data_IF_125347123364
#
_entry.id   IF_125347123364
#
_cell.length_a   1.000
_cell.length_b   1.000
_cell.length_c   1.000
_cell.angle_alpha   90.00
_cell.angle_beta   90.00
_cell.angle_gamma   90.00
#
_symmetry.space_group_name_H-M   'P 1'
#
loop_
_entity.id
_entity.type
_entity.pdbx_description
1 polymer ?
#
# COMPACT_ATOMS: atom_id res chain seq x y z
N UNK A 1 4.41 -28.22 -7.28
CA UNK A 1 3.72 -26.75 -7.01
C UNK A 1 3.60 -26.32 -8.50
N UNK A 2 2.82 -26.26 -9.11
CA UNK A 2 2.32 -25.38 -9.93
C UNK A 2 1.80 -24.23 -9.95
N UNK A 3 2.46 -22.56 -10.54
CA UNK A 3 1.56 -21.39 -10.73
C UNK A 3 0.56 -21.40 -11.73
N UNK A 4 -0.05 -20.25 -11.49
CA UNK A 4 -1.51 -20.54 -12.71
C UNK A 4 -1.17 -19.41 -14.03
N UNK A 5 0.22 -18.62 -13.61
CA UNK A 5 0.42 -17.93 -14.51
C UNK A 5 1.91 -17.73 -14.86
N UNK A 6 2.17 -18.08 -16.15
CA UNK A 6 3.79 -18.25 -16.78
C UNK A 6 4.35 -16.30 -16.81
N UNK A 7 3.65 -15.66 -16.76
CA UNK A 7 4.05 -14.39 -16.28
C UNK A 7 3.68 -13.59 -15.53
N UNK A 8 4.42 -12.49 -14.93
CA UNK A 8 4.19 -11.40 -14.36
C UNK A 8 4.08 -10.54 -14.07
N UNK A 9 3.37 -9.21 -15.09
CA UNK A 9 3.54 -7.84 -14.13
C UNK A 9 2.97 -7.46 -13.80
N UNK A 10 3.87 -6.10 -12.87
CA UNK A 10 3.42 -5.18 -11.74
C UNK A 10 3.00 -3.75 -12.39
N UNK A 11 2.09 -3.70 -12.68
CA UNK A 11 1.84 -2.42 -13.52
C UNK A 11 1.19 -1.10 -12.40
N UNK A 12 2.08 0.07 -12.32
CA UNK A 12 1.50 1.23 -11.34
C UNK A 12 1.84 1.95 -11.78
N UNK A 13 2.22 3.18 -10.62
CA UNK A 13 2.83 4.46 -10.85
C UNK A 13 4.07 4.52 -10.31
N UNK A 14 4.77 5.54 -10.15
CA UNK A 14 6.16 5.70 -8.73
C UNK A 14 5.61 6.08 -7.40
N UNK A 15 6.05 5.57 -6.48
CA UNK A 15 6.40 5.75 -5.43
C UNK A 15 4.81 4.61 -4.61
N UNK A 16 4.58 3.95 -5.23
CA UNK A 16 3.56 3.12 -4.95
C UNK A 16 3.36 1.66 -4.03
N UNK A 17 5.08 1.52 -3.66
CA UNK A 17 5.51 0.56 -2.96
C UNK A 17 6.32 -0.72 -3.79
N UNK A 18 5.75 -0.86 -4.84
CA UNK A 18 5.93 -1.76 -6.11
C UNK A 18 7.22 -2.53 -5.88
N UNK A 19 8.32 -2.01 -5.73
CA UNK A 19 9.40 -2.42 -5.45
C UNK A 19 9.64 -3.13 -4.53
N UNK A 20 8.93 -3.36 -3.21
CA UNK A 20 8.48 -3.86 -2.35
C UNK A 20 7.74 -5.14 -2.65
N UNK A 21 6.35 -4.73 -3.88
CA UNK A 21 6.24 -6.00 -3.89
C UNK A 21 7.18 -7.05 -4.68
N UNK A 22 7.78 -6.60 -5.72
CA UNK A 22 8.91 -7.23 -6.52
C UNK A 22 9.46 -7.91 -5.85
N UNK A 23 10.20 -7.32 -4.68
CA UNK A 23 11.09 -7.95 -3.85
C UNK A 23 10.42 -9.54 -2.81
N UNK A 24 8.96 -8.81 -2.65
CA UNK A 24 8.33 -10.17 -2.36
C UNK A 24 7.66 -11.30 -3.50
N UNK A 25 7.55 -11.00 -4.88
CA UNK A 25 6.87 -11.59 -5.96
C UNK A 25 8.03 -12.88 -6.06
N UNK A 26 9.73 -12.11 -5.79
CA UNK A 26 10.78 -12.54 -6.07
C UNK A 26 11.30 -13.74 -5.13
N UNK A 27 10.54 -13.76 -3.67
CA UNK A 27 11.16 -14.60 -2.80
C UNK A 27 9.47 -15.59 -3.04
N UNK A 28 8.83 -15.67 -4.23
CA UNK A 28 8.38 -16.96 -4.37
C UNK A 28 8.99 -18.20 -5.44
N UNK A 29 8.98 -19.45 -4.80
CA UNK A 29 9.68 -20.38 -5.68
C UNK A 29 9.36 -20.57 -7.59
N UNK A 30 10.64 -20.52 -8.09
CA UNK A 30 10.10 -20.30 -9.55
C UNK A 30 9.52 -18.86 -10.19
N UNK A 31 9.88 -17.78 -9.30
CA UNK A 31 9.25 -16.57 -9.97
C UNK A 31 10.36 -15.68 -10.49
N UNK A 32 10.43 -14.94 -11.35
CA UNK A 32 11.54 -13.98 -11.31
C UNK A 32 10.94 -12.84 -12.23
N UNK A 33 10.74 -11.63 -11.49
CA UNK A 33 10.32 -10.40 -11.71
C UNK A 33 11.72 -9.02 -11.62
N UNK A 34 11.78 -9.04 -13.04
CA UNK A 34 12.84 -7.87 -13.09
C UNK A 34 12.07 -6.21 -12.70
N UNK A 35 13.59 -5.05 -12.71
CA UNK A 35 13.23 -4.36 -12.42
C UNK A 35 12.63 -3.13 -13.86
N UNK A 36 12.42 -1.90 -13.75
CA UNK A 36 11.65 -1.18 -14.77
C UNK A 36 12.61 -1.18 -16.31
N UNK A 37 12.16 -1.21 -17.29
CA UNK A 37 12.94 -1.53 -18.33
C UNK A 37 12.82 0.50 -19.80
N UNK A 38 12.16 1.02 -18.20
CA UNK A 38 12.17 2.12 -19.04
C UNK A 38 11.17 2.29 -20.52
N UNK A 39 10.23 1.77 -20.15
CA UNK A 39 8.77 1.60 -21.44
C UNK A 39 9.52 1.07 -23.16
N UNK A 40 10.25 0.21 -22.32
CA UNK A 40 11.01 -0.40 -23.76
C UNK A 40 9.71 -1.30 -24.49
N UNK A 41 8.88 -1.99 -23.56
CA UNK A 41 7.49 -2.76 -24.71
C UNK A 41 6.67 -1.94 -25.09
N UNK A 42 6.80 -0.60 -24.79
CA UNK A 42 5.24 0.26 -24.79
C UNK A 42 5.94 1.07 -26.54
N UNK A 43 7.59 1.01 -26.51
CA UNK A 43 7.96 1.31 -27.93
C UNK A 43 7.55 0.23 -28.83
N UNK A 44 7.73 -1.01 -28.54
CA UNK A 44 7.26 -2.25 -29.20
C UNK A 44 4.94 -2.14 -29.48
N UNK A 45 4.35 -1.94 -28.76
CA UNK A 45 3.40 -1.20 -28.62
C UNK A 45 3.15 -0.27 -30.16
N UNK A 46 4.08 1.00 -30.03
CA UNK A 46 3.87 2.03 -30.78
C UNK A 46 4.04 1.48 -31.91
N UNK A 47 5.14 0.65 -32.18
CA UNK A 47 5.84 0.14 -33.54
C UNK A 47 4.73 -0.81 -34.18
N UNK A 48 4.08 -1.57 -33.39
CA UNK A 48 2.86 -2.34 -33.39
C UNK A 48 1.67 -1.99 -33.98
N UNK A 49 1.23 -0.68 -33.36
CA UNK A 49 -0.09 0.13 -33.94
C UNK A 49 0.54 0.81 -35.40
N UNK A 50 1.76 1.27 -35.76
CA UNK A 50 2.79 1.51 -36.73
C UNK A 50 2.44 0.88 -38.06
N UNK A 51 2.55 -0.48 -37.47
CA UNK A 51 2.49 -1.58 -38.59
C UNK A 51 0.93 -1.84 -39.01
N UNK A 52 0.20 -2.05 -37.95
CA UNK A 52 -1.30 -1.98 -38.17
C UNK A 52 -2.03 -0.87 -39.20
N UNK A 53 -1.75 0.40 -38.94
CA UNK A 53 -2.27 1.36 -39.81
C UNK A 53 -1.32 1.39 -41.26
N UNK A 54 -0.18 0.77 -41.36
CA UNK A 54 0.27 0.81 -42.71
C UNK A 54 0.18 -0.47 -43.52
N UNK A 55 -0.43 -1.45 -42.91
CA UNK A 55 -1.17 -2.81 -43.28
C UNK A 55 -2.94 -2.36 -44.18
N UNK A 56 -3.05 -1.45 -42.91
CA UNK A 56 -4.58 -0.64 -43.61
C UNK A 56 -4.50 0.10 -44.97
N UNK A 57 -3.11 0.54 -45.63
CA UNK A 57 -2.94 0.98 -46.91
C UNK A 57 -3.68 0.09 -48.26
N UNK A 58 -4.83 0.60 -49.30
CA UNK A 58 -5.41 -0.04 -50.02
C UNK A 58 -4.32 -0.12 -51.21
N UNK A 59 -4.91 -1.43 -52.61
CA UNK A 59 -3.66 -0.71 -53.78
C UNK A 59 -2.60 -1.24 -53.63
N UNK A 60 -1.56 -1.65 -52.17
CA UNK A 60 -0.03 -1.63 -52.21
C UNK A 60 0.37 -2.46 -53.28
N UNK A 61 -0.17 -3.19 -53.94
CA UNK A 61 0.49 -4.01 -55.33
C UNK A 61 1.28 -3.79 -55.87
N UNK A 62 1.35 -2.28 -56.30
CA UNK A 62 1.74 -2.14 -57.29
C UNK A 62 3.06 -1.65 -57.04
N UNK A 63 4.26 -1.28 -57.32
CA UNK A 63 5.59 -1.23 -57.24
C UNK A 63 6.12 0.00 -56.72
N UNK A 64 5.54 0.63 -57.66
CA UNK A 64 5.16 1.88 -58.05
C UNK A 64 4.40 3.30 -56.94
N UNK A 65 3.41 2.42 -55.88
CA UNK A 65 2.83 2.85 -54.96
C UNK A 65 3.70 2.97 -53.77
N UNK A 66 3.18 4.05 -53.11
CA UNK A 66 4.67 4.40 -52.36
C UNK A 66 4.02 3.72 -50.48
N UNK A 67 3.18 2.84 -50.59
CA UNK A 67 3.10 1.43 -49.65
C UNK A 67 3.08 0.26 -50.61
N UNK A 68 3.95 -0.26 -51.41
CA UNK A 68 3.89 -1.09 -52.13
C UNK A 68 4.74 -2.39 -50.92
N UNK A 69 3.76 -3.18 -51.21
CA UNK A 69 3.47 -4.41 -49.83
C UNK A 69 3.55 -4.38 -48.90
N UNK A 70 3.05 -3.55 -48.44
CA UNK A 70 2.24 -3.12 -46.73
C UNK A 70 1.09 -4.03 -46.81
N UNK A 71 0.61 -4.80 -47.60
CA UNK A 71 -0.69 -5.83 -47.43
C UNK A 71 0.50 -7.27 -47.00
N UNK A 72 1.36 -7.18 -47.48
CA UNK A 72 2.50 -8.54 -46.72
C UNK A 72 3.15 -8.39 -45.52
N UNK A 73 2.91 -6.85 -44.93
CA UNK A 73 3.60 -7.07 -43.85
C UNK A 73 2.50 -8.19 -42.39
N UNK A 74 3.67 -9.11 -41.63
CA UNK A 74 2.77 -10.34 -41.09
C UNK A 74 3.26 -9.49 -39.43
N UNK A 75 2.18 -9.09 -39.31
CA UNK A 75 1.97 -9.04 -37.76
C UNK A 75 2.06 -10.11 -36.67
N UNK A 76 1.77 -11.24 -37.43
CA UNK A 76 1.89 -12.37 -36.05
C UNK A 76 3.75 -12.73 -35.73
N UNK A 77 4.18 -12.35 -37.05
CA UNK A 77 5.80 -12.50 -37.29
C UNK A 77 6.28 -11.26 -36.40
N UNK A 78 5.37 -10.09 -36.42
CA UNK A 78 6.29 -9.07 -35.22
C UNK A 78 6.00 -9.92 -33.92
N UNK A 79 4.69 -10.31 -33.62
CA UNK A 79 4.35 -10.74 -31.96
C UNK A 79 5.67 -11.84 -31.40
N UNK A 80 5.98 -12.65 -32.48
CA UNK A 80 6.33 -13.46 -32.37
C UNK A 80 7.91 -13.72 -31.75
N UNK A 81 8.27 -12.32 -32.71
CA UNK A 81 9.91 -12.14 -32.56
C UNK A 81 9.66 -11.19 -30.92
N UNK A 82 9.14 -10.29 -31.03
CA UNK A 82 8.75 -9.36 -29.75
C UNK A 82 8.74 -10.22 -28.31
N UNK A 83 7.64 -11.33 -28.96
CA UNK A 83 7.97 -12.36 -27.33
C UNK A 83 9.14 -12.73 -27.54
N UNK A 84 9.67 -13.26 -28.12
CA UNK A 84 11.08 -14.45 -27.90
C UNK A 84 11.94 -13.35 -27.73
N UNK A 85 12.31 -11.83 -28.41
CA UNK A 85 13.05 -11.08 -27.57
C UNK A 85 12.60 -10.90 -26.20
N UNK A 86 11.57 -10.38 -25.42
CA UNK A 86 11.38 -10.04 -24.51
C UNK A 86 11.72 -10.88 -23.72
N UNK A 87 10.92 -12.17 -23.64
CA UNK A 87 11.80 -13.23 -23.08
C UNK A 87 13.14 -13.76 -22.77
N UNK A 88 14.09 -13.15 -24.29
CA UNK A 88 15.43 -13.46 -23.88
C UNK A 88 16.03 -12.80 -23.26
N UNK A 89 15.18 -11.03 -23.20
CA UNK A 89 16.07 -9.46 -22.50
C UNK A 89 16.01 -9.53 -20.68
N UNK A 90 14.29 -10.70 -20.14
CA UNK A 90 14.03 -10.72 -19.07
C UNK A 90 14.81 -11.64 -18.43
N UNK A 91 14.96 -12.75 -19.17
CA UNK A 91 15.78 -13.96 -18.67
C UNK A 91 16.93 -13.87 -18.54
N UNK A 92 17.89 -13.08 -19.33
CA UNK A 92 19.60 -13.19 -19.59
C UNK A 92 19.99 -14.36 -19.67
N UNK A 93 20.94 -14.26 -18.66
CA UNK A 93 21.55 -15.33 -18.26
C UNK A 93 20.89 -16.48 -17.73
N UNK A 94 19.35 -16.25 -17.40
CA UNK A 94 19.10 -17.48 -16.99
C UNK A 94 17.79 -17.52 -17.89
N UNK A 95 17.93 -17.61 -19.20
CA UNK A 95 17.17 -18.13 -19.95
C UNK A 95 17.16 -19.66 -20.33
N UNK A 96 17.99 -20.50 -20.10
CA UNK A 96 17.98 -21.62 -19.84
C UNK A 96 17.83 -22.30 -18.11
N UNK A 97 17.43 -21.67 -17.59
CA UNK A 97 17.15 -22.17 -16.11
C UNK A 97 15.75 -22.39 -16.12
N UNK A 98 15.40 -24.01 -15.52
CA UNK A 98 14.06 -25.24 -15.53
C UNK A 98 13.47 -24.22 -14.62
N UNK A 99 14.05 -24.03 -13.52
CA UNK A 99 13.63 -23.79 -12.22
C UNK A 99 12.88 -22.36 -12.20
N UNK A 100 12.58 -21.31 -13.28
CA UNK A 100 11.74 -20.18 -13.36
C UNK A 100 10.23 -20.74 -14.57
N UNK A 101 9.70 -21.02 -13.81
CA UNK A 101 8.31 -21.08 -13.80
C UNK A 101 7.45 -19.71 -14.23
N UNK A 102 7.49 -18.79 -13.63
CA UNK A 102 6.92 -17.05 -14.22
C UNK A 102 7.91 -16.30 -14.26
N UNK A 103 7.59 -15.52 -15.00
CA UNK A 103 8.75 -14.27 -15.21
C UNK A 103 7.89 -12.72 -15.61
N UNK A 104 8.87 -11.71 -15.45
CA UNK A 104 8.06 -10.59 -16.03
C UNK A 104 8.97 -9.47 -15.37
N UNK A 105 8.41 -8.69 -15.12
CA UNK A 105 8.63 -7.16 -14.95
C UNK A 105 7.80 -6.00 -13.87
N UNK A 106 8.40 -5.00 -13.26
CA UNK A 106 7.40 -3.94 -12.64
C UNK A 106 8.14 -2.62 -13.18
N UNK A 107 6.93 -2.23 -13.73
CA UNK A 107 7.09 -0.44 -14.82
C UNK A 107 6.27 0.25 -13.84
N UNK A 108 6.67 1.33 -13.60
CA UNK A 108 5.73 2.87 -12.82
C UNK A 108 5.47 3.95 -13.87
N UNK A 109 5.91 3.63 -15.48
CA UNK A 109 5.52 4.90 -16.32
C UNK A 109 4.54 4.58 -17.06
N UNK A 110 3.62 3.89 -16.65
CA UNK A 110 2.06 3.43 -17.07
C UNK A 110 1.02 4.69 -16.89
N UNK A 111 1.72 5.55 -15.81
CA UNK A 111 1.38 7.24 -15.73
C UNK A 111 1.59 7.65 -17.10
N UNK A 112 2.76 7.60 -17.43
CA UNK A 112 2.89 7.92 -18.98
C UNK A 112 2.39 7.86 -20.03
N UNK A 113 2.32 6.67 -20.03
CA UNK A 113 1.19 6.49 -21.16
C UNK A 113 -0.05 6.50 -21.17
N UNK A 114 -0.69 6.36 -19.74
CA UNK A 114 -1.99 7.02 -19.39
C UNK A 114 -2.34 8.38 -20.31
N UNK A 115 -1.02 9.40 -19.05
CA UNK A 115 -0.94 10.89 -20.14
C UNK A 115 -0.90 10.90 -21.71
N UNK A 116 -0.20 10.19 -22.13
CA UNK A 116 -0.29 10.53 -23.69
C UNK A 116 -1.64 9.67 -24.66
N UNK A 117 -2.11 8.48 -23.87
CA UNK A 117 -3.11 7.75 -24.34
C UNK A 117 -4.83 8.18 -23.79
N UNK A 118 -4.41 8.65 -22.95
CA UNK A 118 -5.93 8.68 -21.92
C UNK A 118 -6.72 7.37 -22.07
N UNK A 119 -6.01 6.09 -22.05
CA UNK A 119 -6.35 4.96 -21.88
C UNK A 119 -4.85 4.14 -22.25
N UNK A 120 -4.87 2.54 -21.21
CA UNK A 120 -4.19 1.96 -21.09
C UNK A 120 -4.51 0.41 -21.72
N UNK A 121 -5.78 0.58 -21.57
CA UNK A 121 -6.57 -0.90 -22.43
C UNK A 121 -5.85 -1.69 -23.35
N UNK A 122 -5.41 -1.10 -24.19
CA UNK A 122 -4.85 -1.26 -25.46
C UNK A 122 -3.71 -1.71 -25.44
N UNK A 123 -2.63 -0.93 -24.66
CA UNK A 123 -1.27 -1.53 -24.43
C UNK A 123 -1.38 -2.85 -23.61
N UNK A 124 -2.03 -3.05 -22.67
CA UNK A 124 -2.38 -3.98 -21.63
C UNK A 124 -2.56 -4.95 -22.77
N UNK A 125 -3.67 -5.27 -23.73
CA UNK A 125 -4.15 -5.77 -24.47
C UNK A 125 -2.57 -6.62 -25.52
N UNK A 126 -2.18 -5.53 -25.65
CA UNK A 126 -0.96 -6.13 -26.08
C UNK A 126 0.75 -6.87 -25.45
N UNK A 127 0.15 -6.33 -24.44
CA UNK A 127 1.34 -7.07 -23.20
C UNK A 127 0.48 -8.67 -23.03
N UNK A 128 -0.63 -8.81 -22.99
CA UNK A 128 -1.10 -10.09 -23.47
C UNK A 128 -0.97 -10.88 -24.10
N UNK A 129 -0.92 -10.21 -25.59
CA UNK A 129 0.02 -10.77 -26.23
C UNK A 129 1.34 -11.46 -26.83
N UNK A 130 2.21 -10.58 -25.37
CA UNK A 130 3.39 -10.71 -25.58
C UNK A 130 3.89 -11.41 -24.83
N UNK A 131 3.02 -11.95 -23.30
CA UNK A 131 3.64 -12.39 -22.45
C UNK A 131 2.59 -13.78 -22.41
N UNK A 132 3.37 -15.18 -22.41
CA UNK A 132 2.74 -16.08 -22.21
C UNK A 132 1.94 -16.54 -20.56
N UNK A 133 0.68 -16.19 -20.52
CA UNK A 133 -0.19 -16.94 -19.42
C UNK A 133 0.13 -15.42 -18.27
N UNK A 134 -0.33 -14.27 -18.66
CA UNK A 134 0.14 -13.43 -17.90
C UNK A 134 -0.61 -12.61 -17.18
N UNK A 135 -0.30 -12.80 -15.84
CA UNK A 135 -1.10 -11.59 -14.28
C UNK A 135 -0.48 -10.57 -14.27
N UNK A 136 -1.72 -9.58 -14.44
CA UNK A 136 -1.65 -8.27 -14.60
C UNK A 136 -1.73 -7.86 -12.86
N UNK A 137 -0.92 -7.42 -12.23
CA UNK A 137 -1.02 -6.85 -10.86
C UNK A 137 -1.11 -5.76 -10.97
N UNK A 138 -1.99 -4.70 -10.71
CA UNK A 138 -2.33 -3.13 -10.38
C UNK A 138 -1.74 -2.90 -8.99
N UNK A 139 -0.41 -2.31 -8.35
CA UNK A 139 -0.03 -1.79 -7.51
C UNK A 139 -0.58 -0.22 -7.66
N UNK A 140 -1.50 -0.32 -5.99
CA UNK A 140 -1.52 0.96 -6.09
C UNK A 140 -1.66 1.28 -4.43
N UNK A 141 -1.55 3.25 -4.15
CA UNK A 141 -1.24 3.70 -3.11
C UNK A 141 -2.18 4.67 -2.61
N UNK A 142 -2.40 4.96 -1.16
CA UNK A 142 -3.08 5.96 -0.74
C UNK A 142 -2.52 7.75 -1.95
N UNK A 143 -2.83 8.38 -2.15
CA UNK A 143 -2.47 9.54 -2.93
C UNK A 143 -2.12 10.17 -2.91
N UNK A 144 -2.81 10.64 -0.99
CA UNK A 144 -2.17 12.03 -0.28
C UNK A 144 -0.51 11.45 0.11
N UNK A 145 -0.09 10.41 0.03
CA UNK A 145 0.97 9.74 0.45
C UNK A 145 1.82 9.72 -0.72
N UNK A 146 1.32 9.26 -1.46
CA UNK A 146 2.12 9.29 -3.24
C UNK A 146 2.71 10.63 -3.42
N UNK A 147 1.41 11.87 -3.13
CA UNK A 147 1.24 13.31 -3.89
C UNK A 147 2.92 14.23 -2.90
N UNK A 148 2.71 13.39 -1.44
CA UNK A 148 4.00 13.61 -0.53
C UNK A 148 5.26 13.30 -0.45
N UNK A 149 5.51 12.44 -1.67
CA UNK A 149 6.55 11.48 -1.79
C UNK A 149 7.73 12.18 -3.63
N UNK A 150 8.87 11.99 -3.00
CA UNK A 150 9.85 12.23 -4.30
C UNK A 150 9.40 13.20 -5.27
N UNK A 151 9.30 12.93 -6.75
CA UNK A 151 9.41 14.10 -7.56
C UNK A 151 8.04 14.71 -7.60
N UNK A 152 6.75 13.39 -7.40
CA UNK A 152 5.41 14.12 -7.16
C UNK A 152 5.39 15.37 -5.84
N UNK A 153 6.15 15.24 -5.05
CA UNK A 153 6.03 16.80 -3.67
C UNK A 153 6.71 18.05 -4.80
N UNK A 154 6.89 17.97 -5.90
CA UNK A 154 7.38 19.16 -6.95
C UNK A 154 5.83 19.72 -8.14
N UNK A 155 4.97 18.45 -8.07
CA UNK A 155 3.77 18.99 -9.07
C UNK A 155 2.89 19.34 -8.85
N UNK A 156 2.22 19.64 -9.91
CA UNK A 156 0.71 20.25 -9.66
C UNK A 156 -0.12 19.37 -8.76
N UNK A 157 -0.16 19.40 -7.60
CA UNK A 157 -1.25 18.68 -6.57
C UNK A 157 -2.73 18.00 -7.14
N UNK A 158 -3.47 19.11 -7.49
CA UNK A 158 -4.88 19.11 -8.08
C UNK A 158 -4.95 18.10 -9.74
N UNK A 159 -3.76 18.85 -10.16
CA UNK A 159 -3.44 17.87 -11.32
C UNK A 159 -3.28 16.44 -11.16
N UNK A 160 -2.19 16.43 -10.57
CA UNK A 160 -1.39 15.06 -10.65
C UNK A 160 -2.32 13.87 -9.80
N UNK A 161 -3.24 14.87 -9.14
CA UNK A 161 -4.42 13.98 -8.13
C UNK A 161 -5.19 13.06 -9.13
N UNK A 162 -5.83 14.33 -9.96
CA UNK A 162 -6.69 13.99 -10.60
C UNK A 162 -6.59 12.74 -11.96
N UNK A 163 -4.97 12.86 -12.67
CA UNK A 163 -4.95 12.28 -13.35
C UNK A 163 -4.54 10.64 -12.91
N UNK A 164 -3.76 10.60 -11.67
CA UNK A 164 -3.63 9.29 -10.91
C UNK A 164 -4.49 8.44 -10.42
N UNK A 165 -5.90 9.35 -9.88
CA UNK A 165 -7.77 8.58 -10.08
C UNK A 165 -7.88 8.21 -11.07
N UNK A 166 -7.66 8.58 -12.41
CA UNK A 166 -8.17 8.52 -14.00
C UNK A 166 -7.41 7.17 -13.84
N UNK A 167 -6.11 6.86 -13.47
CA UNK A 167 -5.29 5.99 -14.21
C UNK A 167 -5.71 4.71 -13.30
N UNK A 168 -6.05 4.91 -11.78
CA UNK A 168 -6.56 3.70 -10.98
C UNK A 168 -8.09 3.31 -11.23
N UNK A 169 -8.96 4.39 -11.48
CA UNK A 169 -9.99 3.92 -12.25
C UNK A 169 -9.57 3.17 -13.89
N UNK A 170 -8.64 3.46 -14.57
CA UNK A 170 -8.48 2.50 -15.90
C UNK A 170 -8.08 1.00 -15.62
N UNK A 171 -7.12 1.01 -14.17
CA UNK A 171 -6.65 -0.54 -13.71
C UNK A 171 -8.21 -1.10 -13.25
N UNK A 172 -8.98 -0.40 -12.38
CA UNK A 172 -10.54 -0.87 -11.80
C UNK A 172 -11.13 -1.41 -13.20
N UNK A 173 -11.21 -0.73 -14.03
CA UNK A 173 -12.14 -1.21 -15.73
C UNK A 173 -11.57 -2.14 -15.85
N UNK A 174 -10.42 -2.42 -16.33
CA UNK A 174 -9.59 -3.47 -17.34
C UNK A 174 -9.61 -4.87 -15.84
N UNK A 175 -9.30 -4.39 -14.87
CA UNK A 175 -10.07 -5.83 -14.27
C UNK A 175 -11.43 -6.25 -14.18
N UNK A 176 -12.39 -5.03 -14.69
CA UNK A 176 -13.59 -5.52 -14.47
C UNK A 176 -14.06 -6.63 -16.00
N UNK A 177 -13.07 -6.02 -17.01
CA UNK A 177 -13.32 -6.85 -18.31
C UNK A 177 -12.44 -7.88 -18.18
N UNK A 178 -10.90 -8.16 -17.28
CA UNK A 178 -10.49 -9.65 -17.53
C UNK A 178 -10.27 -9.90 -16.29
N UNK A 179 -11.31 -10.30 -15.77
CA UNK A 179 -10.95 -10.65 -13.99
C UNK A 179 -10.07 -12.16 -14.09
N UNK A 180 -10.25 -12.65 -14.19
CA UNK A 180 -9.54 -14.01 -14.54
C UNK A 180 -8.02 -14.13 -14.62
N UNK A 181 -7.33 -12.79 -15.02
CA UNK A 181 -6.19 -12.60 -15.43
C UNK A 181 -5.38 -10.96 -14.36
N UNK A 182 -5.89 -10.39 -13.56
CA UNK A 182 -5.80 -9.48 -12.89
C UNK A 182 -6.20 -9.29 -11.62
N UNK A 183 -4.74 -8.79 -10.95
CA UNK A 183 -5.43 -8.32 -9.38
C UNK A 183 -5.16 -6.78 -9.13
N UNK A 184 -5.90 -6.52 -8.22
CA UNK A 184 -5.63 -5.22 -7.57
C UNK A 184 -5.22 -5.34 -6.33
N UNK A 185 -3.96 -4.41 -5.48
CA UNK A 185 -3.09 -4.66 -4.47
C UNK A 185 -2.81 -3.11 -3.84
N UNK A 186 -3.24 -2.82 -3.02
CA UNK A 186 -2.89 -1.45 -2.03
C UNK A 186 -1.38 -1.93 -1.71
N UNK A 187 -0.46 -0.79 -1.21
CA UNK A 187 0.82 -0.83 -0.37
C UNK A 187 0.29 -1.56 0.84
N UNK A 188 -0.70 -0.33 1.19
CA UNK A 188 -1.54 -0.80 2.89
C UNK A 188 -1.84 -2.16 2.95
N UNK A 189 -2.43 -2.52 1.64
CA UNK A 189 -2.72 -4.17 2.26
C UNK A 189 -1.12 -4.84 2.54
N UNK A 190 -0.24 -4.66 1.27
CA UNK A 190 0.94 -5.84 2.05
C UNK A 190 1.45 -5.49 3.07
N UNK A 191 2.05 -3.96 3.69
CA UNK A 191 2.57 -3.68 4.94
C UNK A 191 1.47 -4.04 5.93
N UNK A 192 0.37 -3.88 5.96
CA UNK A 192 -0.70 -4.75 6.98
C UNK A 192 -0.63 -5.66 7.01
N UNK A 193 -0.25 -6.76 5.64
CA UNK A 193 -0.54 -8.15 5.71
C UNK A 193 -2.16 -8.54 5.53
N UNK A 194 -2.63 -7.95 5.16
CA UNK A 194 -4.39 -7.65 4.70
C UNK A 194 -4.94 -8.89 4.22
N UNK A 195 -5.93 -9.37 4.41
CA UNK A 195 -6.36 -10.48 3.61
C UNK A 195 -6.24 -10.52 2.21
N UNK A 196 -6.54 -9.55 1.32
CA UNK A 196 -5.86 -9.06 0.23
C UNK A 196 -4.85 -9.83 0.03
N UNK A 197 -3.34 -9.20 0.75
CA UNK A 197 -2.15 -9.96 0.44
C UNK A 197 -1.98 -11.23 0.28
N UNK A 198 -3.24 -11.93 1.16
CA UNK A 198 -3.22 -13.44 0.90
C UNK A 198 -3.71 -14.03 -0.05
N UNK A 199 -4.32 -13.21 -0.54
CA UNK A 199 -5.63 -13.67 -1.88
C UNK A 199 -4.56 -13.60 -3.47
N UNK A 200 -3.87 -12.54 -2.84
CA UNK A 200 -2.37 -12.44 -4.04
C UNK A 200 -2.00 -13.84 -4.36
N UNK A 201 -1.74 -14.46 -3.04
CA UNK A 201 -0.78 -15.67 -3.55
C UNK A 201 -1.74 -16.89 -3.61
N UNK A 202 -2.65 -16.93 -3.54
CA UNK A 202 -4.02 -17.60 -3.99
C UNK A 202 -3.88 -17.35 -5.30
N UNK A 203 -4.60 -16.30 -5.89
CA UNK A 203 -4.03 -16.12 -6.89
C UNK A 203 -3.47 -16.39 -8.36
N UNK A 204 -2.09 -16.45 -7.57
CA UNK A 204 -0.49 -16.73 -8.34
C UNK A 204 -0.85 -18.14 -8.32
N UNK A 205 -1.56 -18.82 -7.26
CA UNK A 205 -1.50 -20.51 -7.51
C UNK A 205 0.17 -20.50 -6.64
N UNK A 206 0.80 -19.72 -5.47
CA UNK A 206 1.55 -19.49 -4.62
C UNK A 206 1.47 -19.61 -3.54
N UNK A 207 2.72 -20.80 -2.65
CA UNK A 207 2.39 -20.71 -1.05
C UNK A 207 2.51 -19.43 -0.32
N UNK A 208 2.24 -19.25 0.90
CA UNK A 208 2.54 -17.49 1.10
C UNK A 208 3.81 -17.91 2.28
N UNK A 209 4.75 -16.93 1.82
CA UNK A 209 5.87 -17.26 2.56
C UNK A 209 5.50 -17.55 4.27
N UNK A 210 6.21 -18.32 4.29
CA UNK A 210 6.81 -18.65 6.01
C UNK A 210 7.68 -17.95 7.42
N UNK A 211 8.43 -16.82 6.35
CA UNK A 211 9.44 -15.89 6.74
C UNK A 211 9.16 -14.53 5.91
N UNK A 212 7.49 -14.24 5.92
CA UNK A 212 7.53 -12.66 5.22
C UNK A 212 7.68 -11.76 5.70
N UNK A 213 7.76 -11.73 7.29
CA UNK A 213 8.29 -10.60 8.17
C UNK A 213 9.46 -10.34 7.65
N UNK A 214 10.62 -11.18 7.19
CA UNK A 214 11.96 -11.11 6.83
C UNK A 214 12.42 -10.67 5.60
N UNK A 215 11.18 -11.36 4.86
CA UNK A 215 11.11 -10.15 3.18
C UNK A 215 10.66 -9.12 3.13
N UNK A 216 9.44 -8.46 4.26
CA UNK A 216 8.85 -7.26 4.60
C UNK A 216 10.21 -6.36 4.88
N UNK A 217 10.95 -6.70 5.91
CA UNK A 217 12.01 -6.01 6.26
C UNK A 217 13.13 -6.09 5.43
N UNK A 218 13.16 -6.50 4.32
CA UNK A 218 14.74 -6.41 3.37
C UNK A 218 14.09 -5.12 2.93
N UNK A 219 15.01 -4.19 2.82
CA UNK A 219 15.41 -2.88 2.31
C UNK A 219 15.25 -3.42 0.40
N UNK A 220 14.41 -2.63 -0.32
CA UNK A 220 13.79 -2.44 -1.63
C UNK A 220 14.10 -1.40 -2.50
N UNK A 221 14.86 0.05 -1.66
CA UNK A 221 15.06 1.41 -2.68
C UNK A 221 15.96 2.45 -1.80
N UNK A 222 17.12 2.84 -2.77
CA UNK A 222 17.95 3.37 -2.40
C UNK A 222 17.68 5.01 -1.89
N UNK A 223 17.87 4.97 -0.61
CA UNK A 223 17.45 6.03 0.01
C UNK A 223 16.13 6.10 0.82
N UNK A 224 15.41 5.03 0.82
CA UNK A 224 14.32 4.97 2.07
C UNK A 224 15.19 4.49 3.76
N UNK A 225 15.49 5.22 4.48
CA UNK A 225 15.53 5.24 5.74
C UNK A 225 14.36 4.04 6.27
N UNK A 226 14.83 2.73 6.40
CA UNK A 226 13.71 2.06 6.90
C UNK A 226 12.34 1.96 6.76
N UNK A 227 11.84 0.98 5.62
CA UNK A 227 10.48 0.75 6.42
C UNK A 227 10.23 1.14 7.55
N UNK A 228 9.33 1.93 7.72
CA UNK A 228 9.17 2.60 9.36
C UNK A 228 8.61 0.96 10.12
N UNK A 229 9.99 0.74 10.99
CA UNK A 229 9.44 -1.00 11.43
C UNK A 229 8.10 -0.61 12.54
N UNK A 230 6.39 -0.79 11.70
CA UNK A 230 5.81 -0.99 12.63
C UNK A 230 6.01 -1.64 14.11
N UNK A 231 5.73 -1.33 14.80
CA UNK A 231 6.14 -2.13 16.29
C UNK A 231 4.57 -2.27 16.74
N UNK A 232 4.39 -3.68 17.20
CA UNK A 232 3.25 -3.68 17.54
C UNK A 232 3.45 -3.46 19.38
N UNK A 233 2.49 -2.34 19.47
CA UNK A 233 2.43 -1.99 20.75
C UNK A 233 1.23 -2.57 21.46
N UNK A 234 1.61 -3.06 22.36
CA UNK A 234 0.54 -3.52 23.54
C UNK A 234 0.25 -2.29 24.68
N UNK A 235 -0.95 -2.68 24.81
CA UNK A 235 -1.85 -1.51 25.85
C UNK A 235 -2.33 -2.66 26.91
N UNK A 236 -1.37 -1.86 27.81
CA UNK A 236 -2.09 -3.00 29.45
C UNK A 236 -2.23 -2.25 30.40
N UNK A 237 -4.43 -2.34 30.37
CA UNK A 237 -4.51 -1.88 31.20
C UNK A 237 -4.29 -1.96 32.59
N UNK A 238 -4.16 -0.89 33.49
CA UNK A 238 -4.00 -1.20 34.95
C UNK A 238 -5.44 -1.80 35.52
N UNK A 239 -5.41 -2.97 36.37
CA UNK A 239 -6.34 -3.57 37.38
C UNK A 239 -8.05 -2.71 37.35
N UNK A 240 -8.68 -2.91 37.02
CA UNK A 240 -9.53 -1.75 37.57
C UNK A 240 -9.78 -1.69 38.84
N UNK A 241 -9.71 -2.93 39.33
CA UNK A 241 -9.43 -3.04 41.35
C UNK A 241 -8.76 -2.03 41.95
N UNK A 242 -8.25 -1.27 41.70
CA UNK A 242 -7.01 -0.35 41.80
C UNK A 242 -7.56 1.23 41.95
N UNK A 243 -8.50 0.70 40.97
CA UNK A 243 -9.06 2.56 40.58
C UNK A 243 -10.43 2.23 40.91
N UNK A 244 -11.90 1.55 41.21
CA UNK A 244 -13.07 1.15 40.69
C UNK A 244 -13.43 1.77 41.69
N UNK A 245 -12.89 2.08 42.99
CA UNK A 245 -13.44 3.31 44.37
C UNK A 245 -13.33 4.18 43.88
N UNK A 246 -12.37 4.93 42.58
CA UNK A 246 -12.04 6.38 42.17
C UNK A 246 -13.00 6.52 40.82
N UNK A 247 -13.00 5.72 40.08
CA UNK A 247 -14.01 5.80 38.73
C UNK A 247 -14.38 4.60 38.06
N UNK A 248 -16.32 5.23 38.06
CA UNK A 248 -17.11 4.32 37.38
C UNK A 248 -16.94 3.36 35.66
N UNK A 249 -16.00 4.59 35.21
CA UNK A 249 -15.30 4.36 34.10
C UNK A 249 -13.76 5.10 33.78
N UNK A 250 -12.56 4.14 33.07
CA UNK A 250 -11.45 4.28 33.12
C UNK A 250 -10.90 3.29 31.79
N UNK A 251 -11.07 3.90 31.07
CA UNK A 251 -10.89 3.06 29.95
C UNK A 251 -10.09 3.62 28.79
N UNK A 252 -9.55 3.12 27.71
CA UNK A 252 -8.87 3.88 26.40
C UNK A 252 -9.60 2.89 25.46
N UNK A 253 -10.15 3.76 24.67
CA UNK A 253 -11.10 2.85 23.57
C UNK A 253 -10.60 3.46 22.35
N UNK A 254 -9.42 3.99 21.99
CA UNK A 254 -8.92 4.58 20.52
C UNK A 254 -7.37 4.47 21.03
N UNK A 255 -6.48 3.23 20.66
CA UNK A 255 -5.12 3.35 20.38
C UNK A 255 -4.94 2.80 18.96
N UNK A 256 -4.14 3.17 18.23
CA UNK A 256 -4.03 3.11 16.63
C UNK A 256 -2.94 1.20 16.98
N UNK A 257 -3.83 0.36 15.96
CA UNK A 257 -3.47 -1.10 16.34
C UNK A 257 -1.49 -1.17 15.38
N UNK A 258 -0.62 -0.34 15.17
CA UNK A 258 0.28 0.08 14.55
C UNK A 258 0.33 1.17 15.00
N UNK A 259 1.96 1.76 15.57
CA UNK A 259 2.87 2.93 15.77
C UNK A 259 4.10 2.99 15.13
N UNK A 260 4.40 3.49 14.62
CA UNK A 260 5.53 3.85 13.57
C UNK A 260 6.50 4.50 14.92
N UNK A 261 7.26 3.99 15.00
CA UNK A 261 8.64 5.03 16.23
C UNK A 261 9.09 6.08 15.79
N UNK A 262 8.97 7.58 16.12
CA UNK A 262 9.21 8.33 15.61
C UNK A 262 8.30 9.26 15.08
N UNK A 263 6.92 8.70 14.68
CA UNK A 263 6.02 9.40 13.98
C UNK A 263 5.05 9.49 15.29
N UNK A 264 4.25 10.74 14.78
CA UNK A 264 2.88 10.89 15.66
C UNK A 264 1.73 10.61 15.75
N UNK A 265 0.93 10.10 16.77
CA UNK A 265 -0.26 9.31 16.80
C UNK A 265 -0.93 9.62 17.65
N UNK A 266 -1.94 9.87 17.84
CA UNK A 266 -3.31 9.82 18.87
C UNK A 266 -3.60 9.10 19.73
N UNK A 267 -4.51 8.97 20.90
CA UNK A 267 -4.78 8.11 21.62
C UNK A 267 -6.37 8.73 22.35
N UNK A 268 -7.00 8.43 22.53
CA UNK A 268 -8.26 8.42 23.25
C UNK A 268 -8.90 7.70 24.35
N UNK A 269 -9.58 7.89 25.01
CA UNK A 269 -10.07 7.15 26.31
C UNK A 269 -11.44 8.02 26.99
N UNK A 270 -12.06 7.29 27.70
CA UNK A 270 -13.14 7.78 29.10
C UNK A 270 -12.86 7.59 30.37
N UNK A 271 -12.93 9.00 31.08
CA UNK A 271 -12.92 8.76 32.86
C UNK A 271 -13.77 9.17 33.12
N UNK A 272 -14.82 8.82 34.16
CA UNK A 272 -15.80 8.76 34.90
C UNK A 272 -15.79 8.39 36.17
N UNK A 273 -15.54 9.76 37.01
CA UNK A 273 -15.70 9.56 38.58
C UNK A 273 -16.77 8.68 38.96
N UNK A 274 -16.66 7.62 40.85
CA UNK A 274 -18.06 7.75 40.92
C UNK A 274 -18.67 8.38 41.49
N UNK A 275 -18.46 9.38 41.81
CA UNK A 275 -18.87 10.88 42.21
C UNK A 275 -18.57 12.06 41.62
N UNK A 276 -19.61 12.94 42.17
CA UNK A 276 -18.90 14.62 42.32
C UNK A 276 -18.24 15.16 42.86
N UNK A 277 -17.52 14.61 44.09
CA UNK A 277 -16.34 14.89 44.47
C UNK A 277 -14.52 14.71 44.42
N UNK A 278 -15.64 13.74 42.97
CA UNK A 278 -13.68 13.71 42.56
C UNK A 278 -13.68 14.19 41.37
N UNK A 279 -12.83 15.16 41.09
CA UNK A 279 -12.28 15.85 40.07
C UNK A 279 -11.41 15.28 39.12
N UNK A 280 -10.80 14.99 38.19
CA UNK A 280 -10.41 14.82 37.17
C UNK A 280 -9.51 16.18 36.55
N UNK A 281 -8.82 16.30 37.76
CA UNK A 281 -7.85 17.51 36.93
C UNK A 281 -6.82 17.84 36.07
N UNK A 282 -6.20 16.49 35.50
CA UNK A 282 -5.27 16.78 34.50
C UNK A 282 -5.61 14.91 34.40
N UNK A 283 -5.31 14.99 32.97
CA UNK A 283 -5.05 13.43 32.27
C UNK A 283 -3.68 13.92 31.43
N UNK A 284 -2.14 13.21 31.88
CA UNK A 284 -1.33 13.77 30.77
C UNK A 284 -0.42 12.12 30.70
N UNK A 285 0.56 11.96 30.12
CA UNK A 285 1.73 11.27 30.25
C UNK A 285 2.76 11.26 30.11
N UNK A 286 4.38 10.47 30.42
CA UNK A 286 5.40 10.98 30.18
C UNK A 286 6.26 10.50 29.01
N UNK A 287 6.80 11.15 28.10
CA UNK A 287 7.48 10.50 27.56
C UNK A 287 9.26 11.11 26.98
N UNK A 288 9.76 10.26 26.62
CA UNK A 288 11.45 10.80 27.05
C UNK A 288 11.50 12.04 27.80
N UNK A 289 10.96 12.24 29.39
CA UNK A 289 11.20 12.91 30.80
C UNK A 289 10.36 14.09 30.66
N UNK A 290 9.47 14.50 29.49
CA UNK A 290 8.17 15.53 28.94
C UNK A 290 6.69 15.06 29.66
N UNK A 291 6.01 16.15 30.00
CA UNK A 291 4.94 15.64 30.72
C UNK A 291 3.79 16.21 29.37
N UNK A 292 3.00 15.19 28.44
CA UNK A 292 2.20 15.62 27.62
C UNK A 292 0.93 15.52 27.90
N UNK A 293 0.49 16.47 28.21
CA UNK A 293 -1.23 16.71 28.57
C UNK A 293 -2.13 16.54 27.62
N UNK A 294 -2.99 15.67 28.10
CA UNK A 294 -4.74 14.90 27.06
C UNK A 294 -5.12 16.44 27.04
N UNK A 295 -6.08 16.59 26.02
CA UNK A 295 -7.58 17.44 26.51
C UNK A 295 -8.48 16.76 26.45
N UNK A 296 -8.80 17.83 27.74
CA UNK A 296 -10.07 17.13 28.26
C UNK A 296 -11.41 17.93 28.05
N UNK A 297 -12.43 17.27 28.42
CA UNK A 297 -13.71 17.90 28.58
C UNK A 297 -14.45 17.71 26.87
N UNK A 298 -14.05 16.43 26.10
CA UNK A 298 -14.34 16.02 24.98
C UNK A 298 -15.27 15.41 25.19
N UNK A 299 -16.37 15.79 24.52
CA UNK A 299 -18.27 15.08 24.12
C UNK A 299 -18.05 13.65 24.47
N UNK A 300 -19.04 13.47 25.13
CA UNK A 300 -18.90 11.75 25.42
C UNK A 300 -20.93 11.34 26.00
N UNK A 301 -21.56 11.49 24.76
CA UNK A 301 -23.12 11.78 24.82
C UNK A 301 -23.31 10.25 25.40
N UNK A 302 -23.25 9.41 24.59
CA UNK A 302 -23.22 7.86 25.41
C UNK A 302 -23.55 7.41 26.94
N UNK A 303 -22.04 8.34 27.30
CA UNK A 303 -21.53 7.96 28.67
C UNK A 303 -22.12 8.70 29.55
N UNK A 304 -22.95 10.09 28.95
CA UNK A 304 -23.78 11.19 29.74
C UNK A 304 -24.89 10.88 30.03
N UNK A 305 -25.18 10.01 28.78
CA UNK A 305 -26.68 9.55 29.01
C UNK A 305 -26.68 7.97 29.89
N UNK A 306 -26.12 6.73 30.16
CA UNK A 306 -25.71 6.55 30.72
C UNK A 306 -24.80 6.68 32.75
N UNK A 307 -24.30 7.62 32.89
CA UNK A 307 -24.15 8.14 34.06
C UNK A 307 -24.75 9.29 34.57
N UNK A 308 -25.95 9.36 34.36
CA UNK A 308 -26.75 10.85 34.35
C UNK A 308 -26.54 12.01 36.16
N UNK A 309 -25.92 11.03 36.91
CA UNK A 309 -26.02 11.80 38.04
C UNK A 309 -24.75 12.34 38.23
N UNK A 310 -23.84 11.85 37.45
CA UNK A 310 -22.35 12.75 37.63
C UNK A 310 -22.27 13.26 36.47
N UNK A 311 -21.67 15.41 36.82
CA UNK A 311 -21.77 16.15 35.69
C UNK A 311 -20.98 16.18 35.28
N UNK A 312 -19.88 15.42 35.03
CA UNK A 312 -18.66 15.35 33.94
C UNK A 312 -19.36 14.19 32.74
N UNK A 313 -19.73 13.47 33.26
CA UNK A 313 -20.02 12.24 32.41
C UNK A 313 -20.44 12.40 30.94
N UNK A 314 -21.07 13.73 30.23
CA UNK A 314 -21.31 14.34 29.25
C UNK A 314 -19.97 14.87 28.47
N UNK A 315 -19.13 14.97 29.25
CA UNK A 315 -17.46 15.45 28.40
C UNK A 315 -16.53 14.98 29.49
N UNK A 316 -16.79 13.55 29.49
CA UNK A 316 -16.07 12.97 29.83
C UNK A 316 -14.82 12.04 29.37
N UNK A 317 -14.17 12.62 27.86
CA UNK A 317 -13.13 12.32 26.94
C UNK A 317 -12.47 12.54 27.26
N UNK A 318 -11.26 12.39 26.71
CA UNK A 318 -9.80 12.89 27.03
C UNK A 318 -9.36 12.15 25.29
N UNK A 319 -8.28 13.00 24.65
CA UNK A 319 -7.66 12.65 23.83
C UNK A 319 -5.78 13.32 23.64
N UNK A 320 -4.99 12.65 23.95
CA UNK A 320 -3.80 13.14 22.96
C UNK A 320 -3.66 13.31 21.87
N UNK A 321 -3.08 14.33 21.71
CA UNK A 321 -2.50 14.67 20.00
C UNK A 321 -1.19 14.68 20.28
N UNK A 322 -0.56 13.88 18.63
CA UNK A 322 0.86 14.07 18.67
C UNK A 322 1.71 13.67 19.20
N UNK A 323 1.41 12.15 20.19
CA UNK A 323 2.08 11.51 20.74
C UNK A 323 3.74 10.87 19.57
N UNK A 324 4.56 11.19 20.06
CA UNK A 324 6.11 10.83 19.59
C UNK A 324 6.28 9.54 20.51
N UNK A 325 6.39 8.40 20.22
CA UNK A 325 7.57 7.01 21.00
C UNK A 325 8.43 6.79 19.89
N UNK A 326 9.86 7.00 20.85
CA UNK A 326 10.88 5.97 20.65
C UNK A 326 10.76 4.12 20.66
N UNK A 327 12.08 3.75 19.99
CA UNK A 327 12.18 2.44 19.70
C UNK A 327 12.34 1.37 21.12
N UNK A 328 12.31 2.62 22.45
CA UNK A 328 13.03 1.50 23.49
C UNK A 328 11.72 2.46 24.31
N UNK A 329 10.63 2.93 24.15
CA UNK A 329 9.58 3.59 24.74
C UNK A 329 8.71 3.19 25.78
N UNK A 330 8.44 3.22 26.96
CA UNK A 330 6.94 3.39 27.52
C UNK A 330 6.22 3.71 27.73
N UNK A 331 4.84 4.30 27.70
CA UNK A 331 4.29 5.45 27.99
C UNK A 331 3.24 4.90 29.53
N UNK A 332 3.13 5.53 30.01
CA UNK A 332 2.34 5.51 31.21
C UNK A 332 1.35 6.59 31.25
N UNK A 333 0.03 6.36 31.20
CA UNK A 333 -1.01 7.70 31.36
C UNK A 333 -1.39 7.75 32.77
N UNK A 334 -1.19 8.83 33.15
CA UNK A 334 -1.93 9.08 34.80
C UNK A 334 -3.25 9.94 34.46
N UNK A 335 -3.93 9.75 35.75
CA UNK A 335 -4.97 10.79 36.15
C UNK A 335 -4.73 10.85 37.17
N UNK A 336 -4.78 12.63 37.38
CA UNK A 336 -4.43 13.43 38.35
C UNK A 336 -5.75 13.57 38.62
N UNK A 337 -6.09 13.35 40.18
CA UNK A 337 -7.52 13.76 40.94
C UNK A 337 -7.14 14.81 41.93
N UNK A 338 -7.80 15.79 42.20
CA UNK A 338 -8.46 16.65 43.14
C UNK A 338 -6.87 17.44 43.32
N UNK A 339 -5.99 17.73 42.17
CA UNK A 339 -4.89 18.45 42.23
C UNK A 339 -3.41 17.82 43.12
N UNK A 340 -3.64 15.89 43.72
CA UNK A 340 -3.52 15.93 44.91
C UNK A 340 -2.75 14.39 44.88
N UNK A 341 -3.83 13.71 44.16
CA UNK A 341 -3.63 11.84 43.89
C UNK A 341 -3.42 11.43 42.20
N UNK A 342 -2.30 11.14 42.14
CA UNK A 342 -2.16 10.54 40.49
C UNK A 342 -2.28 8.56 40.87
N UNK A 343 -2.85 8.59 39.48
CA UNK A 343 -3.58 7.27 39.61
C UNK A 343 -2.77 6.63 37.67
N UNK A 344 -2.00 5.89 37.62
CA UNK A 344 -1.53 5.31 36.61
C UNK A 344 -2.96 4.23 36.17
N UNK A 345 -3.51 4.38 35.13
CA UNK A 345 -4.48 3.46 34.65
C UNK A 345 -3.75 3.05 33.49
N UNK A 346 -3.24 3.04 32.48
CA UNK A 346 -2.44 2.38 31.53
C UNK A 346 -1.09 2.26 31.21
N UNK A 347 -0.59 1.11 30.75
CA UNK A 347 0.78 1.21 30.03
C UNK A 347 0.74 1.10 28.85
N UNK A 348 1.30 1.47 27.59
CA UNK A 348 1.86 1.57 26.24
C UNK A 348 2.90 1.09 26.28
N UNK A 349 3.47 -0.05 25.58
CA UNK A 349 5.22 -0.67 25.58
C UNK A 349 5.02 -1.78 24.22
N UNK A 350 6.43 -1.57 23.76
CA UNK A 350 6.38 -2.31 22.58
C UNK A 350 6.45 -3.98 22.85
N UNK A 351 5.72 -5.37 22.13
CA UNK A 351 6.05 -6.31 22.38
C UNK A 351 6.93 -6.81 22.35
#
# INVERSE_FOLDING_TARGET
MSLNFESVLIVTYGRSGSTLLQGILNNIDGVLVRGENNNFIYGLYEAYKKLIDTRNHRDTSQTNHPWFGAEEINLELFLDYSQQMVRNLLLADQKNQKNILCYGFKEIRYFEVYQQQKDIADYLDFLAKIFPTPAFIFNVRNLDDVLKSGWWANTDRAESRTELMNLETAFHTYKTTHPENTFIISYEDVVSESNNFKLLFDFLGAKYPENIDKILLTPHSYGQKNIQTYQNFLLKLTPTSLHSHLFSVCEIDNVPNKILPGQEFNLAGVVIPTNNQISVSAIYTISSGQIIPAELGLSSPVYGEKYPTVKVSKNARFKFHNIILSESAKLNIFVEINNRQKVEIATLYIS
#
